data_IF_134453900593
#
_entry.id   IF_134453900593
#
_cell.length_a   1.000
_cell.length_b   1.000
_cell.length_c   1.000
_cell.angle_alpha   90.00
_cell.angle_beta   90.00
_cell.angle_gamma   90.00
#
_symmetry.space_group_name_H-M   'P 1'
#
loop_
_entity.id
_entity.type
_entity.pdbx_description
1 polymer ?
#
# COMPACT_ATOMS: atom_id res chain seq x y z
N UNK A 1 27.67 35.17 6.96
CA UNK A 1 26.57 34.10 6.93
C UNK A 1 25.91 33.81 6.37
N UNK A 2 25.95 32.92 5.91
CA UNK A 2 24.78 32.99 4.10
C UNK A 2 23.65 32.30 4.70
N UNK A 3 22.67 33.22 4.20
CA UNK A 3 20.94 32.86 4.44
C UNK A 3 20.77 31.70 4.24
N UNK A 4 20.26 30.64 5.23
CA UNK A 4 20.34 29.50 5.54
C UNK A 4 18.96 29.35 4.24
N UNK A 5 17.73 30.05 4.15
CA UNK A 5 16.95 30.30 3.18
C UNK A 5 17.20 29.75 1.57
N UNK A 6 18.58 30.62 1.20
CA UNK A 6 19.03 30.12 -0.23
C UNK A 6 19.85 29.40 0.05
N UNK A 7 20.03 28.50 0.85
CA UNK A 7 21.29 27.30 0.42
C UNK A 7 20.46 25.72 1.22
N UNK A 8 18.84 25.71 1.63
CA UNK A 8 18.54 24.42 2.41
C UNK A 8 16.68 24.54 2.05
N UNK A 9 16.92 23.86 1.28
CA UNK A 9 15.87 23.14 0.62
C UNK A 9 15.37 22.28 1.68
N UNK A 10 13.85 22.70 2.57
CA UNK A 10 13.47 22.14 3.56
C UNK A 10 12.66 21.05 3.27
N UNK A 11 12.07 19.85 3.70
CA UNK A 11 11.66 19.05 3.13
C UNK A 11 10.09 19.02 3.07
N UNK A 12 9.21 20.46 2.77
CA UNK A 12 8.25 20.40 2.86
C UNK A 12 7.07 19.80 1.40
N UNK A 13 7.58 20.44 0.41
CA UNK A 13 6.72 19.75 -0.68
C UNK A 13 7.67 20.02 -1.93
N UNK A 14 8.99 20.20 -1.96
CA UNK A 14 10.04 19.78 -2.63
C UNK A 14 11.09 18.10 -2.35
N UNK A 15 11.38 17.72 -3.22
CA UNK A 15 12.58 16.60 -2.92
C UNK A 15 13.83 17.00 -2.13
N UNK A 16 13.99 16.55 -1.16
CA UNK A 16 15.26 17.09 -0.32
C UNK A 16 16.28 16.97 -1.19
N UNK A 17 17.59 17.90 -0.44
CA UNK A 17 18.79 18.39 -0.82
C UNK A 17 19.51 17.39 -1.69
N UNK A 18 18.94 16.09 -1.07
CA UNK A 18 20.01 14.82 -1.65
C UNK A 18 19.35 14.36 -3.06
N UNK A 19 18.64 14.91 -3.72
CA UNK A 19 18.15 14.67 -4.61
C UNK A 19 18.32 15.97 -5.88
N UNK A 20 18.76 15.56 -7.19
CA UNK A 20 18.48 16.76 -8.22
C UNK A 20 16.96 17.47 -7.81
N UNK A 21 17.64 19.05 -8.27
CA UNK A 21 16.26 19.74 -8.19
C UNK A 21 15.03 19.40 -9.52
N UNK A 22 13.70 19.26 -8.85
CA UNK A 22 12.95 18.89 -9.90
C UNK A 22 12.94 19.69 -11.35
N UNK A 23 12.27 19.09 -12.38
CA UNK A 23 12.02 20.33 -13.67
C UNK A 23 11.07 20.69 -13.60
N UNK A 24 10.68 21.27 -14.11
CA UNK A 24 9.06 22.03 -14.71
C UNK A 24 8.61 21.35 -14.82
N UNK A 25 7.83 19.93 -15.50
CA UNK A 25 7.13 19.05 -15.89
C UNK A 25 6.86 18.60 -14.58
N UNK A 26 7.89 17.86 -13.77
CA UNK A 26 8.04 17.32 -12.41
C UNK A 26 7.15 17.86 -11.55
N UNK A 27 7.19 19.12 -11.45
CA UNK A 27 7.20 20.00 -10.16
C UNK A 27 5.17 20.33 -10.65
N UNK A 28 4.81 20.42 -11.71
CA UNK A 28 3.71 20.64 -12.18
C UNK A 28 3.05 19.76 -11.59
N UNK A 29 3.49 18.53 -12.45
CA UNK A 29 2.50 17.16 -12.08
C UNK A 29 2.64 16.99 -10.02
N UNK A 30 3.73 17.42 -9.68
CA UNK A 30 3.59 17.46 -7.77
C UNK A 30 3.04 17.96 -7.26
N UNK A 31 3.00 19.61 -8.20
CA UNK A 31 2.28 20.52 -7.39
C UNK A 31 0.43 20.09 -7.54
N UNK A 32 0.29 19.53 -8.61
CA UNK A 32 -1.51 18.66 -8.93
C UNK A 32 -1.49 17.55 -8.12
N UNK A 33 -0.71 16.85 -8.08
CA UNK A 33 -1.35 15.75 -6.91
C UNK A 33 -1.08 16.36 -5.25
N UNK A 34 -0.42 17.01 -5.00
CA UNK A 34 -0.34 18.08 -3.64
C UNK A 34 -1.74 18.75 -3.52
N UNK A 35 -2.08 19.39 -4.32
CA UNK A 35 -3.24 20.43 -4.74
C UNK A 35 -4.88 19.04 -4.73
N UNK A 36 -4.74 17.69 -5.07
CA UNK A 36 -5.61 16.79 -5.09
C UNK A 36 -5.66 15.97 -3.59
N UNK A 37 -4.30 16.35 -3.39
CA UNK A 37 -4.69 15.68 -1.69
C UNK A 37 -4.72 16.95 -0.56
N UNK A 38 -4.41 17.97 -0.97
CA UNK A 38 -4.87 18.74 0.12
C UNK A 38 -6.58 19.14 0.07
N UNK A 39 -6.89 19.40 -1.32
CA UNK A 39 -8.11 19.67 -1.32
C UNK A 39 -9.33 18.57 -1.66
N UNK A 40 -8.95 17.46 -1.62
CA UNK A 40 -10.03 16.06 -1.79
C UNK A 40 -9.57 15.15 -0.79
N UNK A 41 -8.33 14.19 -0.99
CA UNK A 41 -8.07 13.51 0.01
C UNK A 41 -8.42 14.19 1.86
N UNK A 42 -7.63 14.92 2.41
CA UNK A 42 -7.76 15.11 3.29
C UNK A 42 -9.29 15.95 3.92
N UNK A 43 -9.73 16.65 3.01
CA UNK A 43 -11.11 16.95 3.88
C UNK A 43 -12.27 15.89 4.26
N UNK A 44 -11.94 15.35 2.72
CA UNK A 44 -12.98 13.63 2.93
C UNK A 44 -12.65 12.83 4.04
N UNK A 45 -11.47 12.14 4.12
CA UNK A 45 -10.51 11.32 4.62
C UNK A 45 -11.15 11.79 6.22
N UNK A 46 -10.65 12.57 6.42
CA UNK A 46 -11.08 13.20 7.85
C UNK A 46 -12.77 13.07 8.08
N UNK A 47 -13.78 13.52 6.94
CA UNK A 47 -15.12 13.08 6.62
C UNK A 47 -15.43 11.52 7.02
N UNK A 48 -14.69 10.75 6.28
CA UNK A 48 -14.81 9.10 6.51
C UNK A 48 -14.50 8.61 7.29
N UNK A 49 -13.72 9.37 8.34
CA UNK A 49 -13.11 8.69 9.68
C UNK A 49 -13.48 8.95 10.90
N UNK A 50 -15.20 10.00 10.55
CA UNK A 50 -15.84 10.20 11.79
C UNK A 50 -17.48 9.73 11.27
N UNK A 51 -17.41 9.05 10.39
CA UNK A 51 -18.74 8.35 9.62
C UNK A 51 -18.82 6.70 9.99
N UNK A 52 -20.08 6.15 10.37
CA UNK A 52 -20.06 5.13 9.98
C UNK A 52 -19.76 4.10 9.22
N UNK A 53 -18.85 2.86 9.13
CA UNK A 53 -18.24 2.27 7.74
C UNK A 53 -19.47 1.78 6.99
N UNK A 54 -20.73 1.67 7.44
CA UNK A 54 -21.45 1.55 5.96
C UNK A 54 -21.88 2.94 5.61
N UNK A 55 -22.09 3.65 6.17
CA UNK A 55 -22.60 5.10 5.76
C UNK A 55 -21.76 5.87 4.93
N UNK A 56 -20.34 5.46 4.88
CA UNK A 56 -19.45 5.98 4.91
C UNK A 56 -18.74 5.55 3.00
N UNK A 57 -19.38 4.38 2.69
CA UNK A 57 -19.83 3.70 1.43
C UNK A 57 -21.27 3.68 1.11
N UNK A 58 -22.04 4.39 1.62
CA UNK A 58 -23.35 4.68 1.12
C UNK A 58 -23.38 5.17 -0.36
N UNK A 59 -24.54 4.88 -1.57
CA UNK A 59 -24.50 5.78 -2.20
C UNK A 59 -24.75 7.43 -1.72
N UNK A 60 -23.87 8.48 -2.84
CA UNK A 60 -24.16 9.99 -1.93
C UNK A 60 -22.89 10.05 -1.20
N UNK A 61 -22.01 9.12 -0.42
CA UNK A 61 -21.30 9.89 0.11
C UNK A 61 -19.76 10.18 -0.14
N UNK A 62 -19.33 11.26 0.22
CA UNK A 62 -17.73 11.82 -0.03
C UNK A 62 -17.09 10.98 -0.70
N UNK A 63 -17.02 9.60 -0.17
CA UNK A 63 -16.14 8.29 -0.74
C UNK A 63 -15.86 8.24 -2.32
N UNK A 64 -17.23 7.75 -2.66
CA UNK A 64 -17.30 8.31 -4.38
C UNK A 64 -16.65 9.80 -4.91
N UNK A 65 -16.54 10.28 -4.60
CA UNK A 65 -16.26 11.91 -5.06
C UNK A 65 -14.98 11.74 -5.12
N UNK A 66 -13.97 11.06 -4.40
CA UNK A 66 -12.92 11.18 -4.68
C UNK A 66 -12.33 10.34 -5.85
N UNK A 67 -13.02 8.99 -6.05
CA UNK A 67 -13.46 8.79 -7.68
C UNK A 67 -13.03 8.94 -8.86
N UNK A 68 -14.08 9.93 -8.58
CA UNK A 68 -14.59 10.49 -9.15
C UNK A 68 -13.19 12.15 -9.97
N UNK A 69 -13.16 12.56 -8.81
CA UNK A 69 -12.00 13.54 -8.97
C UNK A 69 -10.78 13.00 -9.75
N UNK A 70 -10.24 11.69 -8.52
CA UNK A 70 -9.01 11.34 -8.73
C UNK A 70 -9.10 10.98 -11.18
N UNK A 71 -10.19 10.31 -11.27
CA UNK A 71 -10.19 9.95 -12.90
C UNK A 71 -10.25 11.21 -13.51
N UNK A 72 -10.31 12.60 -12.92
CA UNK A 72 -9.97 13.98 -14.00
C UNK A 72 -8.51 13.92 -13.87
N UNK A 73 -7.58 13.31 -12.72
CA UNK A 73 -6.38 13.62 -12.81
C UNK A 73 -5.34 12.76 -14.09
N UNK A 74 -6.11 11.48 -14.68
CA UNK A 74 -5.67 11.07 -15.74
C UNK A 74 -3.81 10.39 -15.40
N UNK A 75 -4.13 9.69 -13.90
CA UNK A 75 -3.16 9.57 -13.38
C UNK A 75 -3.31 7.70 -13.37
N UNK A 76 -3.94 7.73 -14.58
CA UNK A 76 -3.75 6.01 -14.92
C UNK A 76 -1.98 5.04 -15.71
N UNK A 77 -1.85 3.80 -15.92
CA UNK A 77 -0.67 3.51 -16.29
C UNK A 77 -0.76 3.68 -17.47
N UNK A 78 -1.55 4.26 -18.26
CA UNK A 78 -1.27 5.23 -19.46
C UNK A 78 -1.01 6.08 -19.57
N UNK A 79 -0.93 7.07 -18.42
CA UNK A 79 -0.10 8.33 -18.10
C UNK A 79 1.77 7.71 -17.95
N UNK A 80 1.58 7.06 -17.03
CA UNK A 80 3.08 6.90 -16.96
C UNK A 80 3.95 6.25 -17.98
N UNK A 81 3.22 5.33 -18.83
CA UNK A 81 3.63 5.11 -20.40
C UNK A 81 4.37 5.71 -21.14
N UNK A 82 4.11 7.33 -21.23
CA UNK A 82 4.44 8.12 -21.31
C UNK A 82 6.01 8.75 -21.70
N UNK A 83 6.24 8.02 -20.46
CA UNK A 83 7.70 8.78 -19.60
C UNK A 83 8.57 7.67 -20.24
N UNK A 84 10.17 7.76 -20.27
CA UNK A 84 11.02 7.07 -19.99
C UNK A 84 10.80 6.03 -18.44
N UNK A 85 11.25 5.18 -18.39
CA UNK A 85 11.11 4.76 -16.67
C UNK A 85 11.65 4.93 -15.82
N UNK A 86 12.95 5.58 -15.87
CA UNK A 86 13.10 6.32 -14.65
C UNK A 86 12.20 7.51 -14.73
N UNK A 87 12.04 8.40 -15.49
CA UNK A 87 11.13 9.59 -14.96
C UNK A 87 9.64 9.04 -14.44
N UNK A 88 9.37 8.14 -15.27
CA UNK A 88 7.63 7.70 -14.36
C UNK A 88 8.11 7.19 -13.24
N UNK A 89 9.01 6.15 -13.09
CA UNK A 89 9.31 5.26 -11.56
C UNK A 89 8.89 6.90 -10.51
N UNK A 90 10.31 7.72 -10.81
CA UNK A 90 10.47 9.22 -10.43
C UNK A 90 8.89 10.43 -10.34
N UNK A 91 8.13 10.49 -11.39
CA UNK A 91 6.52 11.17 -11.01
C UNK A 91 5.83 9.60 -9.83
N UNK A 92 5.67 8.55 -10.06
CA UNK A 92 4.95 7.51 -9.59
C UNK A 92 5.48 7.89 -7.76
N UNK A 93 6.93 8.56 -7.28
CA UNK A 93 7.38 8.29 -6.33
C UNK A 93 6.50 9.42 -5.67
N UNK A 94 7.00 10.81 -6.31
CA UNK A 94 6.48 12.16 -5.92
C UNK A 94 4.68 12.14 -5.62
N UNK A 95 4.44 10.79 -6.76
CA UNK A 95 2.49 11.40 -6.53
C UNK A 95 2.40 10.36 -5.29
N UNK A 96 2.50 9.02 -5.02
CA UNK A 96 2.63 8.32 -4.27
C UNK A 96 2.34 9.16 -2.40
N UNK A 97 3.99 9.71 -2.53
CA UNK A 97 3.88 10.62 -1.08
C UNK A 97 3.13 11.62 -0.94
N UNK A 98 2.44 12.42 -1.98
CA UNK A 98 1.70 13.36 -1.89
C UNK A 98 0.10 12.46 -1.58
N UNK A 99 -0.27 11.47 -2.38
CA UNK A 99 -1.74 11.03 -1.76
C UNK A 99 -1.27 10.27 -0.82
N UNK A 100 -0.17 9.73 -0.04
CA UNK A 100 -0.08 9.64 1.81
C UNK A 100 0.12 10.77 2.60
N UNK A 101 0.56 12.14 2.02
CA UNK A 101 0.22 13.06 2.80
C UNK A 101 -1.23 13.37 3.34
N UNK A 102 -2.02 13.56 1.78
CA UNK A 102 -3.32 13.58 1.86
C UNK A 102 -4.44 12.72 2.92
N UNK A 103 -3.87 11.47 2.40
CA UNK A 103 -5.00 10.79 3.78
C UNK A 103 -4.33 8.87 3.43
N UNK A 104 -4.42 8.25 4.65
CA UNK A 104 -3.51 6.99 4.12
C UNK A 104 -4.55 6.10 3.79
N UNK A 105 -5.73 6.20 4.09
CA UNK A 105 -6.64 5.00 3.88
C UNK A 105 -7.11 4.99 2.11
N UNK A 106 -7.75 6.28 1.59
CA UNK A 106 -7.95 7.06 0.94
C UNK A 106 -6.40 6.43 -0.64
N UNK A 107 -5.28 6.82 0.16
CA UNK A 107 -4.28 6.71 -1.05
C UNK A 107 -4.03 5.23 -1.10
N UNK A 108 -4.35 4.06 -0.39
CA UNK A 108 -4.11 3.18 -0.58
C UNK A 108 -5.51 2.54 -1.06
N UNK A 109 -7.10 3.41 -1.25
CA UNK A 109 -7.95 2.66 -1.42
C UNK A 109 -8.00 2.84 -3.30
N UNK A 110 -7.54 4.57 -3.57
CA UNK A 110 -6.98 4.22 -4.83
C UNK A 110 -5.97 3.71 -5.42
N UNK A 111 -5.07 2.55 -4.69
CA UNK A 111 -4.07 2.58 -5.25
C UNK A 111 -4.15 0.57 -5.17
N UNK A 112 -5.11 0.42 -4.32
CA UNK A 112 -5.72 -1.11 -4.59
C UNK A 112 -6.64 -0.82 -5.76
N UNK A 113 -7.62 -0.09 -5.90
CA UNK A 113 -8.58 -0.19 -7.29
C UNK A 113 -7.66 -0.19 -8.10
N UNK A 114 -6.12 0.15 -8.53
CA UNK A 114 -5.76 0.07 -10.00
C UNK A 114 -5.17 -1.67 -10.33
N UNK A 115 -5.00 -2.29 -8.90
CA UNK A 115 -4.35 -3.64 -9.14
C UNK A 115 -4.78 -4.52 -10.43
N UNK A 116 -6.42 -4.77 -10.31
CA UNK A 116 -6.16 -5.58 -11.53
C UNK A 116 -6.36 -4.62 -12.69
N UNK A 117 -6.25 -3.96 -13.13
CA UNK A 117 -6.23 -3.23 -14.23
C UNK A 117 -4.77 -3.54 -14.78
N UNK A 118 -4.07 -2.86 -13.60
CA UNK A 118 -2.26 -2.76 -13.87
C UNK A 118 -1.37 -4.09 -14.29
N UNK A 119 -2.38 -5.18 -13.45
CA UNK A 119 -2.19 -6.73 -13.91
C UNK A 119 -2.69 -7.21 -15.53
N UNK A 120 -3.40 -6.46 -15.73
CA UNK A 120 -4.24 -7.04 -16.56
C UNK A 120 -3.25 -6.60 -18.00
N UNK A 121 -3.19 -5.40 -17.83
CA UNK A 121 -1.90 -4.50 -18.74
C UNK A 121 -0.38 -5.34 -18.60
N UNK A 122 0.26 -5.13 -17.64
CA UNK A 122 1.37 -5.83 -17.15
C UNK A 122 1.17 -7.38 -18.48
N UNK A 123 0.35 -8.00 -18.10
CA UNK A 123 0.53 -9.40 -19.07
C UNK A 123 0.14 -8.89 -20.36
N UNK A 124 -0.61 -8.01 -20.52
CA UNK A 124 -1.30 -7.52 -22.40
C UNK A 124 -2.47 -8.63 -22.50
N UNK A 125 -3.37 -9.00 -21.59
CA UNK A 125 -4.42 -9.59 -22.00
C UNK A 125 -5.79 -8.00 -21.96
N UNK A 126 -6.28 -7.82 -23.47
CA UNK A 126 -7.24 -6.98 -23.79
C UNK A 126 -8.30 -6.98 -23.15
N UNK A 127 -8.59 -8.36 -23.18
CA UNK A 127 -10.02 -8.72 -22.05
C UNK A 127 -10.03 -8.45 -21.01
N UNK A 128 -9.12 -8.29 -20.26
CA UNK A 128 -9.35 -8.37 -18.90
C UNK A 128 -8.71 -6.55 -18.73
N UNK A 129 -7.99 -6.33 -19.41
CA UNK A 129 -8.22 -4.74 -19.50
C UNK A 129 -9.34 -4.13 -19.60
N UNK A 130 -10.21 -4.19 -20.34
CA UNK A 130 -11.63 -4.09 -20.75
C UNK A 130 -12.41 -4.10 -19.70
N UNK A 131 -12.14 -5.65 -18.98
CA UNK A 131 -13.08 -5.76 -17.68
C UNK A 131 -13.09 -4.81 -16.65
N UNK A 132 -11.42 -4.64 -16.03
CA UNK A 132 -11.01 -3.92 -15.38
C UNK A 132 -11.18 -1.84 -15.25
N UNK A 133 -11.44 -1.69 -16.90
CA UNK A 133 -11.15 0.01 -16.73
C UNK A 133 -12.46 0.45 -16.34
N UNK A 134 -12.45 1.54 -15.39
CA UNK A 134 -13.63 2.33 -15.15
C UNK A 134 -14.01 1.69 -13.82
N UNK A 135 -13.40 0.78 -13.32
CA UNK A 135 -13.60 -0.44 -12.17
C UNK A 135 -13.03 -0.41 -11.24
N UNK A 136 -13.56 -0.55 -9.90
CA UNK A 136 -12.92 -0.18 -8.44
C UNK A 136 -12.46 -1.69 -8.30
N UNK A 137 -11.12 -1.78 -8.35
CA UNK A 137 -10.75 -2.81 -8.00
C UNK A 137 -10.20 -3.76 -6.38
N UNK A 138 -10.00 -4.54 -6.02
CA UNK A 138 -9.61 -5.11 -5.02
C UNK A 138 -8.34 -6.31 -5.39
N UNK A 139 -7.72 -6.29 -3.88
CA UNK A 139 -6.40 -7.43 -4.29
C UNK A 139 -6.94 -8.43 -3.16
N UNK A 140 -7.51 -9.53 -3.51
CA UNK A 140 -7.74 -10.80 -2.76
C UNK A 140 -6.19 -12.00 -2.04
N UNK A 141 -5.84 -11.62 -1.15
CA UNK A 141 -4.66 -12.25 -0.96
C UNK A 141 -5.00 -13.14 0.09
N UNK A 142 -5.38 -12.46 1.08
CA UNK A 142 -5.60 -12.66 2.62
C UNK A 142 -6.87 -13.44 3.16
N UNK A 143 -6.73 -14.50 3.69
CA UNK A 143 -8.40 -15.22 3.89
C UNK A 143 -8.23 -15.07 5.53
N UNK A 144 -9.61 -15.94 5.75
CA UNK A 144 -9.86 -16.33 7.78
C UNK A 144 -8.32 -16.80 8.27
N UNK A 145 -8.20 -17.99 7.50
CA UNK A 145 -7.17 -18.71 7.89
C UNK A 145 -5.28 -18.49 7.70
N UNK A 146 -5.57 -17.47 6.68
CA UNK A 146 -3.97 -16.86 6.35
C UNK A 146 -3.97 -15.79 6.03
N UNK A 147 -3.20 -15.09 7.01
CA UNK A 147 -3.04 -13.72 6.83
C UNK A 147 -1.18 -13.60 6.32
N UNK A 148 -0.22 -13.08 6.97
CA UNK A 148 1.36 -12.87 6.84
C UNK A 148 2.16 -14.13 5.90
N UNK A 149 1.33 -15.13 6.48
CA UNK A 149 1.95 -16.84 6.30
C UNK A 149 1.75 -16.64 5.00
N UNK A 150 1.32 -16.39 4.28
CA UNK A 150 0.75 -16.27 2.12
C UNK A 150 1.99 -15.74 2.14
N UNK A 151 2.78 -14.99 2.30
CA UNK A 151 3.97 -14.54 1.97
C UNK A 151 5.39 -15.89 2.21
N UNK A 152 4.92 -16.66 2.72
CA UNK A 152 6.05 -17.94 2.66
C UNK A 152 6.27 -18.45 1.17
N UNK A 153 7.50 -17.81 1.14
CA UNK A 153 8.19 -17.98 -0.66
C UNK A 153 9.22 -19.87 -0.18
N UNK A 154 8.97 -20.54 -1.28
CA UNK A 154 9.72 -21.94 -1.43
C UNK A 154 10.72 -22.63 -0.40
N UNK A 155 10.77 -23.31 0.22
CA UNK A 155 11.93 -23.90 0.43
C UNK A 155 12.05 -23.16 1.72
N UNK A 156 11.01 -22.49 2.64
CA UNK A 156 11.61 -22.21 3.87
C UNK A 156 11.01 -22.90 4.86
N UNK A 157 12.01 -23.78 6.27
CA UNK A 157 11.61 -24.00 6.83
C UNK A 157 11.04 -23.52 7.98
N UNK A 158 9.49 -22.66 7.48
CA UNK A 158 8.74 -22.19 8.55
C UNK A 158 7.40 -22.85 8.48
N UNK A 159 7.28 -22.83 10.16
CA UNK A 159 5.84 -24.01 10.61
C UNK A 159 4.57 -23.26 10.16
N UNK A 160 4.70 -21.55 10.11
CA UNK A 160 3.47 -21.09 9.68
C UNK A 160 2.60 -21.34 8.58
N UNK A 161 3.57 -20.99 7.61
CA UNK A 161 2.86 -21.80 6.33
C UNK A 161 2.95 -23.40 6.31
N UNK A 162 2.11 -23.89 7.00
CA UNK A 162 2.17 -25.09 7.31
C UNK A 162 1.19 -25.87 5.99
N UNK A 163 2.51 -26.76 5.66
CA UNK A 163 2.24 -28.06 5.09
C UNK A 163 0.78 -28.63 4.74
N UNK A 164 -0.25 -28.24 3.78
CA UNK A 164 -1.72 -28.65 3.85
C UNK A 164 -2.69 -27.41 3.67
N UNK A 165 -2.40 -26.34 4.17
CA UNK A 165 -3.10 -25.06 4.22
C UNK A 165 -3.15 -24.05 3.09
N UNK A 166 -4.16 -24.83 2.41
CA UNK A 166 -4.84 -24.24 1.03
C UNK A 166 -5.23 -23.51 1.19
N UNK A 167 -6.20 -22.51 2.56
CA UNK A 167 -6.50 -20.95 2.47
C UNK A 167 -8.34 -21.69 1.98
N UNK A 168 -8.79 -20.86 2.41
CA UNK A 168 -10.05 -21.02 2.56
C UNK A 168 -10.90 -20.58 1.26
N UNK A 169 -10.21 -19.68 0.25
CA UNK A 169 -11.23 -19.40 -1.02
C UNK A 169 -10.12 -19.86 -2.20
N UNK A 170 -10.69 -21.01 -2.38
CA UNK A 170 -10.20 -22.04 -3.73
C UNK A 170 -10.65 -22.09 -4.81
N UNK A 171 -9.78 -22.73 -5.66
CA UNK A 171 -10.20 -22.83 -7.72
C UNK A 171 -10.43 -24.26 -7.62
N UNK A 172 -11.16 -24.51 -8.59
CA UNK A 172 -10.91 -25.56 -9.71
C UNK A 172 -10.89 -25.42 -10.84
N UNK A 173 -9.65 -25.79 -11.23
CA UNK A 173 -9.15 -25.30 -12.76
C UNK A 173 -9.49 -26.68 -13.81
N UNK A 174 -10.56 -25.91 -14.73
CA UNK A 174 -10.96 -27.43 -15.86
C UNK A 174 -9.97 -26.79 -17.05
N UNK A 175 -10.40 -27.52 -18.26
CA UNK A 175 -9.78 -27.54 -19.62
C UNK A 175 -10.83 -25.89 -19.92
N UNK A 176 -11.47 -25.36 -19.56
CA UNK A 176 -12.36 -23.90 -19.70
C UNK A 176 -12.66 -22.96 -19.38
N UNK A 177 -12.59 -23.87 -17.61
CA UNK A 177 -13.57 -22.95 -16.97
C UNK A 177 -12.61 -22.90 -15.46
N UNK A 178 -12.35 -21.83 -14.67
CA UNK A 178 -12.69 -21.56 -13.12
C UNK A 178 -13.63 -21.33 -12.40
N UNK A 179 -13.78 -22.66 -11.48
CA UNK A 179 -14.88 -22.11 -10.20
C UNK A 179 -14.34 -21.83 -8.81
N UNK A 180 -14.42 -20.88 -8.16
CA UNK A 180 -14.37 -19.91 -7.32
C UNK A 180 -15.10 -20.70 -6.18
N UNK A 181 -14.90 -21.02 -4.91
CA UNK A 181 -15.27 -21.57 -3.71
C UNK A 181 -14.57 -20.76 -2.39
N UNK A 182 -15.63 -20.24 -1.65
CA UNK A 182 -14.71 -19.85 -0.39
C UNK A 182 -15.24 -18.28 0.46
N UNK A 183 -14.61 -17.98 0.95
CA UNK A 183 -14.48 -17.01 1.86
C UNK A 183 -13.14 -15.73 1.92
N UNK A 184 -12.83 -14.74 1.51
CA UNK A 184 -11.78 -14.15 1.99
C UNK A 184 -11.79 -13.41 3.21
N UNK A 185 -10.58 -12.83 3.69
CA UNK A 185 -11.25 -12.43 4.57
C UNK A 185 -11.76 -10.64 4.35
N UNK A 186 -12.11 -10.33 6.25
CA UNK A 186 -12.82 -9.47 5.97
C UNK A 186 -11.22 -8.15 6.05
N UNK A 187 -10.32 -8.01 5.73
CA UNK A 187 -9.52 -7.07 5.98
C UNK A 187 -8.77 -7.11 3.95
N UNK A 188 -9.95 -7.37 2.97
CA UNK A 188 -9.46 -6.61 2.12
C UNK A 188 -9.60 -5.55 1.52
N UNK A 189 -8.92 -4.53 1.18
CA UNK A 189 -8.88 -3.50 0.90
C UNK A 189 -9.85 -3.28 -0.52
N UNK A 190 -10.53 -2.10 -0.24
CA UNK A 190 -12.03 -2.58 -1.13
C UNK A 190 -12.78 -3.70 -1.12
N UNK A 191 -12.68 -4.14 -0.20
CA UNK A 191 -13.37 -5.28 -0.19
C UNK A 191 -14.95 -5.01 -0.42
N UNK A 192 -15.75 -4.37 0.30
CA UNK A 192 -16.85 -3.83 0.96
C UNK A 192 -17.19 -3.37 -0.75
N UNK A 193 -16.62 -2.49 -1.46
CA UNK A 193 -17.25 -2.16 -2.84
C UNK A 193 -16.85 -2.29 -3.93
N UNK A 194 -15.35 -3.08 -4.19
CA UNK A 194 -14.95 -3.79 -5.48
C UNK A 194 -15.57 -4.09 -6.64
N UNK A 195 -15.46 -4.21 -7.77
CA UNK A 195 -16.54 -4.40 -8.70
C UNK A 195 -15.68 -5.24 -9.50
N UNK A 196 -14.24 -5.96 -9.14
CA UNK A 196 -13.17 -6.31 -9.80
C UNK A 196 -11.93 -6.90 -8.60
N UNK A 197 -11.59 -8.05 -8.99
CA UNK A 197 -10.84 -8.56 -8.21
C UNK A 197 -9.42 -9.19 -8.49
N UNK A 198 -8.49 -8.98 -8.19
CA UNK A 198 -7.06 -9.61 -8.40
C UNK A 198 -6.96 -10.19 -7.20
N UNK A 199 -7.19 -11.94 -7.41
CA UNK A 199 -6.86 -13.06 -6.79
C UNK A 199 -5.86 -13.73 -6.57
N UNK A 200 -5.57 -14.44 -5.81
CA UNK A 200 -4.42 -14.92 -5.67
C UNK A 200 -4.68 -15.90 -4.75
N UNK A 201 -4.90 -17.54 -4.75
CA UNK A 201 -5.43 -18.75 -4.70
C UNK A 201 -4.69 -19.70 -4.89
N UNK A 202 -5.20 -20.57 -3.98
CA UNK A 202 -4.84 -22.23 -4.04
C UNK A 202 -6.06 -22.86 -5.57
N UNK A 203 -5.21 -23.61 -6.22
CA UNK A 203 -6.40 -24.18 -7.23
C UNK A 203 -6.22 -25.81 -7.21
N UNK A 204 -7.20 -26.66 -7.44
CA UNK A 204 -7.19 -27.81 -8.09
C UNK A 204 -7.10 -28.35 -9.58
N UNK A 205 -6.14 -28.57 -10.09
CA UNK A 205 -5.61 -28.79 -11.58
C UNK A 205 -6.25 -30.22 -12.19
N UNK A 206 -7.14 -30.81 -11.21
CA UNK A 206 -7.71 -31.95 -11.32
C UNK A 206 -6.47 -33.22 -10.24
N UNK A 207 -5.55 -32.95 -9.93
CA UNK A 207 -4.36 -33.50 -9.45
C UNK A 207 -4.05 -33.00 -7.83
N UNK A 208 -5.23 -32.65 -7.04
CA UNK A 208 -5.42 -31.80 -5.80
C UNK A 208 -4.44 -30.63 -5.76
N UNK A 209 -4.84 -29.99 -4.03
CA UNK A 209 -4.80 -28.55 -4.05
C UNK A 209 -2.93 -28.22 -3.76
N UNK A 210 -2.40 -29.55 -3.27
CA UNK A 210 -0.96 -29.64 -3.27
C UNK A 210 0.16 -30.46 -4.45
N UNK A 211 1.08 -29.63 -4.26
CA UNK A 211 2.40 -30.44 -4.71
C UNK A 211 3.15 -31.76 -4.24
N UNK A 212 3.90 -32.18 -4.68
CA UNK A 212 4.96 -32.82 -3.94
C UNK A 212 5.76 -32.62 -2.70
N UNK A 213 5.96 -31.29 -2.53
CA UNK A 213 6.25 -30.30 -2.00
C UNK A 213 5.56 -29.92 -0.60
N UNK A 214 4.53 -30.49 -0.45
CA UNK A 214 2.83 -29.77 0.09
C UNK A 214 2.52 -28.49 -0.12
N UNK A 215 2.71 -27.92 -0.26
CA UNK A 215 2.79 -26.44 -1.11
C UNK A 215 1.31 -26.00 -2.26
N UNK A 216 0.37 -25.61 -1.94
CA UNK A 216 -0.90 -25.74 -2.66
C UNK A 216 0.09 -25.26 -3.81
N UNK A 217 -0.77 -25.98 -4.94
CA UNK A 217 -0.97 -25.01 -6.30
C UNK A 217 -1.39 -23.82 -6.51
N UNK A 218 -1.21 -22.88 -7.09
CA UNK A 218 -1.56 -21.48 -7.11
C UNK A 218 -2.00 -21.23 -8.44
N UNK A 219 -3.38 -20.29 -8.09
CA UNK A 219 -3.79 -19.38 -9.61
C UNK A 219 -3.76 -18.08 -9.18
N UNK A 220 -3.55 -17.09 -10.09
CA UNK A 220 -3.80 -15.64 -10.21
C UNK A 220 -5.02 -15.99 -11.01
N UNK A 221 -5.85 -14.97 -10.88
CA UNK A 221 -7.22 -14.62 -11.73
C UNK A 221 -7.30 -13.32 -11.31
N UNK A 222 -8.45 -12.77 -12.53
CA UNK A 222 -9.24 -11.72 -11.72
C UNK A 222 -10.55 -12.18 -12.41
N UNK A 223 -11.23 -11.57 -11.28
CA UNK A 223 -12.97 -12.15 -11.49
C UNK A 223 -13.59 -10.70 -10.92
N UNK A 224 -14.39 -10.57 -12.08
CA UNK A 224 -15.70 -9.54 -11.98
C UNK A 224 -16.67 -10.03 -10.66
N UNK A 225 -16.82 -9.27 -9.62
CA UNK A 225 -17.43 -9.02 -8.31
C UNK A 225 -19.21 -9.13 -8.31
N UNK A 226 -19.91 -8.61 -9.80
CA UNK A 226 -21.25 -7.87 -10.34
C UNK A 226 -21.53 -9.79 -10.85
N UNK A 227 -20.59 -10.62 -10.30
CA UNK A 227 -21.58 -12.13 -11.17
C UNK A 227 -22.44 -12.88 -9.85
N UNK A 228 -23.51 -14.40 -10.62
CA UNK A 228 -24.22 -14.51 -9.55
C UNK A 228 -23.11 -15.60 -8.75
N UNK A 229 -23.33 -15.81 -8.05
CA UNK A 229 -22.30 -16.51 -6.74
C UNK A 229 -22.19 -15.86 -5.82
N UNK A 230 -21.39 -14.58 -6.29
CA UNK A 230 -20.84 -13.38 -5.40
C UNK A 230 -22.05 -12.69 -4.24
N UNK A 231 -20.99 -12.76 -2.67
CA UNK A 231 -21.79 -11.70 -2.29
C UNK A 231 -20.82 -11.23 -1.58
N UNK A 232 -20.91 -9.91 -0.76
CA UNK A 232 -20.26 -8.86 0.39
C UNK A 232 -20.72 -8.84 1.68
N UNK A 233 -19.37 -9.50 2.42
CA UNK A 233 -19.59 -8.72 4.06
C UNK A 233 -19.97 -6.69 4.41
N UNK A 234 -20.04 -6.50 5.54
CA UNK A 234 -20.74 -5.18 5.35
C UNK A 234 -18.51 -4.53 6.17
N UNK A 235 -18.62 -3.66 5.70
CA UNK A 235 -17.40 -2.90 5.81
C UNK A 235 -17.04 -2.93 7.60
N UNK A 236 -15.48 -3.15 7.61
CA UNK A 236 -15.15 -3.08 9.20
C UNK A 236 -14.92 -1.75 9.74
N UNK A 237 -15.52 -1.81 11.37
CA UNK A 237 -15.14 -0.49 11.94
C UNK A 237 -13.98 -0.89 12.41
N UNK A 238 -12.77 -0.20 12.41
CA UNK A 238 -11.60 0.31 12.49
C UNK A 238 -11.10 1.19 13.63
N UNK A 239 -9.81 1.13 14.11
CA UNK A 239 -9.63 2.33 14.85
C UNK A 239 -9.27 2.88 13.94
N UNK A 240 -8.05 3.06 12.59
CA UNK A 240 -7.47 3.95 11.58
C UNK A 240 -7.66 3.66 10.33
N UNK A 241 -7.13 4.46 9.55
CA UNK A 241 -7.37 3.86 7.93
C UNK A 241 -8.94 3.58 7.26
N UNK A 242 -9.79 4.60 8.71
CA UNK A 242 -11.31 4.15 8.10
C UNK A 242 -11.67 4.60 6.91
N UNK A 243 -11.37 5.47 6.14
CA UNK A 243 -11.70 6.06 4.94
C UNK A 243 -11.27 5.01 3.55
N UNK A 244 -10.80 3.76 4.19
CA UNK A 244 -10.41 2.57 3.35
C UNK A 244 -11.33 1.62 3.92
N UNK A 245 -12.48 1.27 2.90
CA UNK A 245 -13.52 0.46 3.31
C UNK A 245 -12.82 -1.08 2.96
N UNK A 246 -13.08 -2.31 3.94
CA UNK A 246 -12.58 -3.23 3.46
C UNK A 246 -13.28 -4.21 3.92
N UNK A 247 -13.66 -5.35 3.79
CA UNK A 247 -15.06 -6.06 4.18
C UNK A 247 -14.81 -7.52 3.45
N UNK A 248 -15.33 -8.52 3.96
CA UNK A 248 -15.12 -10.02 3.17
C UNK A 248 -16.07 -10.14 1.65
N UNK A 249 -15.05 -11.12 0.95
CA UNK A 249 -15.95 -11.32 0.05
C UNK A 249 -16.16 -12.73 0.11
N UNK A 250 -17.27 -12.85 -0.44
CA UNK A 250 -17.95 -14.92 -0.55
C UNK A 250 -17.93 -14.90 -2.07
N UNK A 251 -17.46 -16.16 -2.28
CA UNK A 251 -17.74 -16.92 -4.00
C UNK A 251 -18.37 -18.38 -3.14
N UNK A 252 -19.42 -18.65 -4.43
CA UNK A 252 -20.46 -19.76 -4.18
C UNK A 252 -20.44 -20.07 -5.80
N UNK A 253 -19.75 -21.40 -5.97
CA UNK A 253 -19.75 -22.14 -7.45
C UNK A 253 -19.63 -20.80 -8.57
N UNK A 254 -18.30 -19.84 -8.08
CA UNK A 254 -18.46 -18.72 -9.10
C UNK A 254 -17.53 -19.17 -10.60
N UNK A 255 -18.43 -18.89 -11.40
CA UNK A 255 -17.51 -19.58 -12.71
C UNK A 255 -17.29 -18.78 -13.49
N UNK A 256 -15.74 -18.60 -13.93
CA UNK A 256 -14.95 -17.91 -15.27
C UNK A 256 -14.31 -18.46 -15.85
N UNK A 257 -14.29 -17.92 -17.21
CA UNK A 257 -13.34 -18.28 -18.31
C UNK A 257 -12.16 -18.60 -18.09
N UNK A 258 -11.52 -19.40 -18.21
CA UNK A 258 -9.87 -19.69 -17.85
C UNK A 258 -9.23 -18.71 -18.46
N UNK A 259 -9.52 -18.03 -19.75
CA UNK A 259 -8.37 -16.82 -19.88
C UNK A 259 -8.32 -15.73 -19.24
N UNK A 260 -9.44 -15.70 -18.14
CA UNK A 260 -9.19 -15.00 -16.95
C UNK A 260 -8.54 -14.91 -15.66
N UNK A 261 -7.48 -15.73 -16.16
CA UNK A 261 -6.17 -16.65 -15.24
C UNK A 261 -5.32 -15.42 -15.74
N UNK A 262 -4.47 -14.94 -14.76
CA UNK A 262 -3.45 -14.23 -14.74
C UNK A 262 -2.02 -15.22 -14.59
N UNK A 263 -1.69 -16.00 -13.72
CA UNK A 263 -0.49 -16.91 -13.41
C UNK A 263 -1.29 -18.28 -13.26
N UNK A 264 -0.81 -19.16 -13.80
CA UNK A 264 -1.27 -20.97 -13.86
C UNK A 264 -0.14 -21.11 -12.94
N UNK A 265 -0.54 -22.11 -11.85
CA UNK A 265 0.72 -23.43 -11.14
C UNK A 265 2.21 -22.85 -11.44
N UNK A 266 2.73 -23.14 -12.74
CA UNK A 266 4.48 -22.97 -12.70
C UNK A 266 4.63 -20.84 -12.51
N UNK A 267 4.00 -20.29 -13.32
CA UNK A 267 4.05 -19.00 -13.18
C UNK A 267 3.79 -18.20 -12.01
N UNK A 268 2.25 -18.86 -11.06
CA UNK A 268 2.14 -18.32 -9.88
C UNK A 268 3.05 -17.54 -9.12
N UNK A 269 4.11 -18.16 -9.00
CA UNK A 269 5.23 -17.80 -7.73
C UNK A 269 5.86 -16.40 -7.96
N UNK A 270 5.99 -16.71 -9.23
CA UNK A 270 7.00 -15.07 -9.77
C UNK A 270 5.66 -14.24 -10.00
N UNK A 271 4.74 -14.15 -10.47
CA UNK A 271 3.66 -13.43 -10.40
C UNK A 271 3.08 -12.86 -9.19
N UNK A 272 3.29 -13.52 -8.29
CA UNK A 272 2.67 -12.70 -6.83
C UNK A 272 4.25 -12.84 -5.96
N UNK A 273 5.28 -12.50 -6.63
CA UNK A 273 6.23 -12.20 -5.82
C UNK A 273 6.51 -11.01 -6.35
N UNK A 274 5.98 -10.51 -7.59
CA UNK A 274 5.93 -9.41 -8.17
C UNK A 274 5.15 -8.58 -7.40
N UNK A 275 3.85 -8.74 -7.61
CA UNK A 275 3.06 -7.72 -6.79
C UNK A 275 3.03 -8.28 -5.23
N UNK A 276 3.95 -8.31 -4.37
CA UNK A 276 3.83 -7.96 -3.55
C UNK A 276 5.31 -6.92 -3.40
N UNK A 277 6.39 -6.98 -4.10
CA UNK A 277 7.34 -5.60 -4.36
C UNK A 277 6.70 -4.56 -4.39
N UNK A 278 5.75 -4.74 -5.89
CA UNK A 278 4.96 -3.87 -5.93
C UNK A 278 3.73 -3.08 -4.59
N UNK A 279 3.35 -3.74 -4.04
CA UNK A 279 2.54 -3.19 -2.81
C UNK A 279 3.52 -2.94 -1.52
N UNK A 280 4.15 -3.59 -1.44
CA UNK A 280 5.34 -3.18 -0.54
C UNK A 280 5.83 -1.77 -1.31
N UNK A 281 6.17 -1.46 -2.22
CA UNK A 281 6.76 0.00 -2.51
C UNK A 281 5.99 1.27 -2.47
N UNK A 282 4.59 0.81 -3.15
CA UNK A 282 3.10 1.57 -2.86
C UNK A 282 3.25 2.23 -1.42
N UNK A 283 3.03 1.10 -0.08
CA UNK A 283 3.47 1.65 1.13
C UNK A 283 4.17 2.24 1.56
N UNK A 284 5.91 2.25 1.34
CA UNK A 284 6.77 2.98 1.34
C UNK A 284 6.25 4.55 0.63
N UNK A 285 5.94 4.57 0.08
CA UNK A 285 5.35 6.04 -0.41
C UNK A 285 4.14 6.95 0.37
N UNK A 286 2.96 5.52 0.61
CA UNK A 286 2.21 6.63 1.36
C UNK A 286 2.58 6.67 2.65
N UNK A 287 3.41 5.53 3.52
CA UNK A 287 3.72 6.17 4.80
C UNK A 287 4.68 7.22 5.10
N UNK A 288 5.79 7.43 3.98
CA UNK A 288 7.01 8.46 3.86
C UNK A 288 5.66 9.90 3.82
N UNK A 289 4.49 9.75 3.18
CA UNK A 289 3.78 11.13 2.93
C UNK A 289 2.80 11.54 4.20
N UNK A 290 2.41 10.13 4.82
CA UNK A 290 2.16 10.49 5.92
C UNK A 290 2.93 10.73 7.04
N UNK A 291 4.42 10.35 7.84
CA UNK A 291 4.93 10.62 8.06
C UNK A 291 5.39 12.47 7.85
N UNK A 292 5.71 12.72 6.48
CA UNK A 292 6.07 14.08 6.56
C UNK A 292 4.47 15.08 6.90
N UNK A 293 3.49 14.33 6.90
CA UNK A 293 2.56 15.30 7.79
C UNK A 293 1.91 15.55 8.24
N UNK A 294 2.49 14.62 9.80
CA UNK A 294 2.63 14.58 10.92
C UNK A 294 4.05 15.79 11.18
N UNK A 295 4.73 15.52 10.72
CA UNK A 295 6.23 15.96 10.93
C UNK A 295 5.87 18.11 10.57
N UNK A 296 5.30 18.23 9.20
CA UNK A 296 4.59 19.69 8.86
C UNK A 296 3.73 20.37 9.99
N UNK A 297 2.58 19.29 10.48
CA UNK A 297 1.54 19.57 11.52
C UNK A 297 2.49 19.82 12.89
N UNK A 298 3.57 19.23 13.18
CA UNK A 298 4.45 19.48 14.45
C UNK A 298 4.83 20.79 14.40
N UNK A 299 5.79 20.91 13.18
CA UNK A 299 6.38 21.93 13.32
C UNK A 299 5.71 23.46 13.41
N UNK A 300 4.22 23.57 12.71
CA UNK A 300 3.37 24.64 12.62
C UNK A 300 3.14 24.69 14.04
N UNK A 301 2.46 23.55 14.90
CA UNK A 301 2.09 23.51 15.91
C UNK A 301 3.06 24.04 17.17
N UNK A 302 4.76 23.79 16.64
CA UNK A 302 5.75 24.55 17.95
C UNK A 302 5.28 25.81 17.97
N UNK A 303 5.38 26.80 16.28
CA UNK A 303 5.35 27.90 16.44
C UNK A 303 3.82 28.47 16.66
N UNK A 304 2.90 27.99 17.11
CA UNK A 304 2.11 28.21 17.78
C UNK A 304 1.55 28.34 19.01
N UNK A 305 1.88 27.21 19.83
CA UNK A 305 1.78 26.54 20.72
C UNK A 305 3.00 27.39 21.95
N UNK A 306 1.91 27.85 23.03
CA UNK A 306 3.42 28.76 24.02
C UNK A 306 2.69 27.68 25.45
N UNK A 307 3.76 27.69 25.76
CA UNK A 307 4.35 27.18 27.33
C UNK A 307 5.39 27.60 27.26
N UNK A 308 5.88 27.42 28.92
CA UNK A 308 6.77 28.06 29.59
C UNK A 308 7.42 29.23 29.28
N UNK A 309 6.43 30.18 29.03
CA UNK A 309 6.94 31.60 28.72
C UNK A 309 6.92 32.32 27.18
N UNK A 310 6.68 31.23 25.99
CA UNK A 310 7.34 31.70 24.79
C UNK A 310 6.56 30.73 23.95
N UNK A 311 6.90 30.48 22.53
CA UNK A 311 5.93 29.58 21.57
C UNK A 311 6.90 28.47 22.24
N UNK A 312 6.72 26.84 21.65
CA UNK A 312 7.63 25.87 22.35
C UNK A 312 8.63 25.47 20.86
N UNK A 313 8.55 26.21 20.10
CA UNK A 313 9.61 25.97 19.68
C UNK A 313 10.96 26.95 19.84
N UNK A 314 10.66 27.88 20.80
CA UNK A 314 11.96 28.51 21.17
C UNK A 314 12.74 27.30 22.54
N UNK A 315 12.31 26.03 23.13
CA UNK A 315 12.75 25.17 23.95
C UNK A 315 13.81 24.30 23.16
N UNK A 316 14.68 24.06 24.01
CA UNK A 316 15.69 23.00 23.22
C UNK A 316 15.21 21.75 22.48
N UNK A 317 14.70 21.07 23.78
CA UNK A 317 14.17 19.73 23.31
C UNK A 317 13.18 19.44 22.68
N UNK A 318 12.36 21.03 22.30
CA UNK A 318 11.43 20.78 20.62
C UNK A 318 12.14 20.99 19.94
N UNK A 319 13.26 21.81 18.83
CA UNK A 319 13.99 21.95 18.46
C UNK A 319 14.47 20.44 18.27
N UNK A 320 15.16 19.68 18.88
CA UNK A 320 15.98 18.50 18.82
C UNK A 320 14.87 17.40 18.27
N UNK A 321 13.75 17.88 18.71
CA UNK A 321 11.99 16.59 18.32
C UNK A 321 12.39 16.70 17.02
N UNK A 322 12.09 18.05 16.68
CA UNK A 322 11.62 18.65 14.98
C UNK A 322 12.85 18.10 14.07
N UNK A 323 13.95 17.93 14.58
CA UNK A 323 15.48 17.61 13.81
C UNK A 323 15.33 16.26 13.28
N UNK A 324 14.69 15.80 14.95
CA UNK A 324 15.07 14.31 14.86
C UNK A 324 13.97 13.76 13.75
N UNK A 325 12.76 14.50 13.95
CA UNK A 325 11.08 14.01 13.00
C UNK A 325 11.97 14.50 10.92
N UNK A 326 12.30 15.00 10.76
CA UNK A 326 13.10 15.98 9.43
C UNK A 326 13.54 14.81 9.79
N UNK A 327 15.05 14.27 10.13
CA UNK A 327 15.57 13.35 9.80
C UNK A 327 15.04 11.97 9.28
N UNK A 328 13.87 11.87 10.05
CA UNK A 328 13.45 10.20 9.92
C UNK A 328 12.83 10.64 8.79
N UNK A 329 12.17 11.13 8.27
CA UNK A 329 11.12 11.85 7.34
C UNK A 329 12.20 11.75 6.08
N UNK A 330 12.95 12.04 5.87
CA UNK A 330 13.92 11.86 4.64
C UNK A 330 14.80 10.90 4.47
N UNK A 331 15.10 10.10 5.76
CA UNK A 331 15.56 8.29 5.81
C UNK A 331 14.31 7.58 4.86
N UNK A 332 13.12 7.57 5.25
CA UNK A 332 12.16 6.84 4.79
C UNK A 332 12.27 7.10 3.60
N UNK A 333 11.72 8.52 3.01
CA UNK A 333 11.78 9.05 1.81
C UNK A 333 12.79 8.50 1.33
N UNK A 334 14.10 8.84 1.21
CA UNK A 334 15.32 8.06 0.90
C UNK A 334 15.48 6.43 0.63
N UNK A 335 14.45 5.77 1.33
CA UNK A 335 14.45 4.08 1.44
C UNK A 335 13.10 3.91 0.26
N UNK A 336 12.05 4.52 0.32
CA UNK A 336 11.15 4.38 0.05
C UNK A 336 11.34 4.65 -1.94
N UNK A 337 12.34 5.83 -2.37
CA UNK A 337 12.59 5.51 -3.59
C UNK A 337 13.25 4.55 -4.28
N UNK A 338 14.50 4.28 -3.36
CA UNK A 338 15.65 3.61 -4.31
C UNK A 338 14.74 2.06 -4.03
N UNK A 339 13.69 2.13 -3.26
CA UNK A 339 12.97 0.77 -3.31
C UNK A 339 12.08 0.69 -4.76
N UNK A 340 11.48 1.61 -4.63
CA UNK A 340 10.72 1.73 -6.02
C UNK A 340 11.28 1.60 -7.05
N UNK A 341 12.55 2.32 -7.33
CA UNK A 341 13.71 2.52 -8.71
C UNK A 341 14.20 1.01 -8.54
N UNK A 342 14.42 -0.12 -7.55
CA UNK A 342 14.19 -1.39 -7.91
C UNK A 342 13.40 -1.97 -8.11
N UNK A 343 12.49 -1.89 -7.63
CA UNK A 343 11.47 -2.77 -8.20
C UNK A 343 10.65 -2.59 -9.77
N UNK A 344 11.32 -1.45 -10.15
CA UNK A 344 10.38 -1.14 -11.73
C UNK A 344 11.74 -1.40 -12.63
N UNK A 345 12.80 -0.88 -12.08
CA UNK A 345 14.18 -0.52 -12.91
C UNK A 345 15.16 -2.07 -12.80
N UNK A 346 15.19 -2.45 -11.89
CA UNK A 346 16.15 -3.70 -12.17
C UNK A 346 15.36 -4.71 -13.13
N UNK A 347 16.74 -5.51 -13.69
CA UNK A 347 16.09 -6.56 -14.38
C UNK A 347 15.32 -8.03 -13.82
N UNK A 348 16.00 -8.11 -12.38
CA UNK A 348 15.29 -9.28 -11.48
C UNK A 348 15.22 -8.31 -10.06
N UNK A 349 13.76 -8.57 -9.55
CA UNK A 349 13.37 -8.41 -8.33
C UNK A 349 13.12 -9.61 -7.44
N UNK A 350 13.38 -9.13 -6.14
CA UNK A 350 13.22 -10.02 -4.91
C UNK A 350 12.75 -9.19 -3.81
N UNK A 351 11.73 -9.62 -3.80
CA UNK A 351 10.09 -9.45 -2.99
C UNK A 351 10.86 -9.29 -1.17
N UNK A 352 11.83 -9.85 -1.12
CA UNK A 352 12.38 -9.54 0.19
C UNK A 352 12.94 -8.24 0.52
N UNK A 353 13.75 -7.34 -0.98
CA UNK A 353 14.24 -6.05 -1.08
C UNK A 353 13.15 -5.14 -0.41
N UNK A 354 12.36 -5.34 -1.39
CA UNK A 354 10.80 -4.67 -0.90
C UNK A 354 10.19 -4.37 0.10
N UNK A 355 10.19 -5.66 0.98
CA UNK A 355 9.71 -5.72 2.36
C UNK A 355 10.69 -4.86 2.91
N UNK A 356 12.13 -5.47 3.25
CA UNK A 356 13.03 -4.28 4.00
C UNK A 356 12.41 -3.00 3.99
N UNK A 357 12.39 -2.40 2.29
CA UNK A 357 12.08 -0.98 2.50
C UNK A 357 10.61 -0.88 3.24
N UNK A 358 9.46 -1.42 2.65
CA UNK A 358 8.61 -1.41 3.48
C UNK A 358 8.18 -1.38 5.51
N UNK A 359 8.84 -2.25 5.95
CA UNK A 359 9.50 -2.33 7.68
C UNK A 359 10.18 -0.86 7.84
N UNK A 360 11.18 -1.00 7.42
CA UNK A 360 12.18 0.10 7.45
C UNK A 360 11.25 1.80 7.48
N UNK A 361 10.68 1.86 6.54
CA UNK A 361 9.92 2.92 6.56
C UNK A 361 8.58 3.16 6.88
N UNK A 362 7.71 1.74 7.30
CA UNK A 362 6.70 1.99 8.36
C UNK A 362 6.92 2.37 9.66
N UNK A 363 8.31 1.93 10.08
CA UNK A 363 8.52 1.96 11.41
C UNK A 363 9.32 3.78 11.62
N UNK A 364 9.78 4.12 10.76
CA UNK A 364 10.46 5.37 10.95
C UNK A 364 9.34 6.17 10.69
N UNK A 365 8.04 6.09 9.63
CA UNK A 365 7.04 7.19 9.74
C UNK A 365 6.11 6.97 11.36
N UNK A 366 5.92 5.48 12.05
CA UNK A 366 5.36 5.52 13.05
C UNK A 366 6.28 6.25 14.76
N UNK A 367 7.80 6.33 14.38
CA UNK A 367 8.50 6.93 14.91
C UNK A 367 7.87 8.65 14.96
N UNK A 368 8.06 9.26 13.33
CA UNK A 368 7.80 10.70 13.51
C UNK A 368 6.06 10.84 13.87
N UNK A 369 5.13 9.95 13.64
CA UNK A 369 3.85 10.08 14.01
C UNK A 369 3.68 10.56 15.33
N UNK A 370 4.49 9.19 15.93
CA UNK A 370 4.04 9.27 17.83
C UNK A 370 4.70 10.49 18.70
N UNK A 371 6.37 11.13 17.84
CA UNK A 371 7.03 12.21 18.28
C UNK A 371 6.45 13.81 18.14
N UNK A 372 5.50 13.91 16.87
CA UNK A 372 4.69 14.42 16.52
C UNK A 372 3.59 14.08 17.38
N UNK A 373 2.82 13.45 17.95
CA UNK A 373 1.61 13.38 18.79
C UNK A 373 1.74 13.75 20.53
N UNK A 374 2.94 12.83 20.60
CA UNK A 374 4.05 13.65 21.83
C UNK A 374 4.14 15.16 21.77
N UNK A 375 4.50 16.22 20.80
CA UNK A 375 4.68 17.19 21.10
C UNK A 375 3.36 17.92 21.15
N UNK A 376 2.24 17.18 20.50
CA UNK A 376 0.75 17.78 20.66
C UNK A 376 0.67 17.98 21.97
N UNK A 377 0.79 17.24 22.87
CA UNK A 377 0.60 16.64 24.50
C UNK A 377 -0.92 16.16 24.36
N UNK A 378 -1.47 16.67 25.69
CA UNK A 378 -2.89 16.53 25.78
C UNK A 378 -3.91 17.09 24.44
N UNK A 379 -3.70 17.72 23.36
CA UNK A 379 -4.24 17.92 22.26
C UNK A 379 -4.29 17.12 21.21
N UNK A 380 -3.26 16.21 20.98
CA UNK A 380 -2.85 15.16 20.09
C UNK A 380 -4.01 14.28 20.79
N UNK A 381 -4.69 14.18 21.88
CA UNK A 381 -5.97 12.93 21.91
C UNK A 381 -7.26 13.62 22.14
N UNK A 382 -7.37 14.46 21.16
CA UNK A 382 -8.39 15.44 20.80
C UNK A 382 -8.86 15.38 19.35
N UNK A 383 -9.85 15.42 18.81
CA UNK A 383 -10.20 14.61 17.40
C UNK A 383 -10.11 16.25 16.49
N UNK A 384 -10.12 17.37 17.62
CA UNK A 384 -9.89 18.80 16.80
C UNK A 384 -8.70 18.81 16.18
N UNK A 385 -7.69 18.17 16.17
CA UNK A 385 -5.94 17.88 15.91
C UNK A 385 -6.07 16.79 14.93
N UNK A 386 -5.64 16.78 13.66
CA UNK A 386 -5.08 16.01 12.72
C UNK A 386 -4.33 14.96 13.38
N UNK A 387 -3.64 15.38 14.37
CA UNK A 387 -2.60 14.03 14.54
C UNK A 387 -2.52 12.51 15.39
N UNK A 388 -4.29 12.62 15.86
CA UNK A 388 -4.70 11.41 16.60
C UNK A 388 -4.63 10.39 14.89
N UNK A 389 -5.60 11.31 14.38
CA UNK A 389 -5.79 10.14 13.14
C UNK A 389 -4.83 9.61 12.19
N UNK A 390 -3.72 10.77 12.27
CA UNK A 390 -2.44 9.97 11.71
C UNK A 390 -1.51 8.39 12.56
N UNK A 391 -1.54 9.13 13.92
CA UNK A 391 -1.38 8.01 14.85
C UNK A 391 -1.90 6.61 14.56
N UNK A 392 -3.46 6.70 14.67
CA UNK A 392 -4.12 5.84 14.06
C UNK A 392 -3.79 5.08 12.89
N UNK A 393 -3.93 5.83 11.61
CA UNK A 393 -3.92 5.58 10.44
C UNK A 393 -2.50 4.58 10.42
N UNK A 394 -1.65 5.34 10.95
CA UNK A 394 0.08 4.54 10.59
C UNK A 394 0.12 3.51 11.44
N UNK A 395 -0.82 3.39 12.80
CA UNK A 395 -0.28 2.06 13.23
C UNK A 395 -0.69 0.42 12.39
N UNK A 396 -1.99 0.37 11.36
CA UNK A 396 -2.25 -0.44 11.02
C UNK A 396 -0.99 -0.96 9.89
N UNK A 397 -0.31 0.38 9.43
CA UNK A 397 1.29 -0.16 8.30
C UNK A 397 2.28 -1.20 8.80
N UNK A 398 2.46 -1.37 10.03
CA UNK A 398 3.19 -1.90 10.20
C UNK A 398 2.32 -3.42 10.71
N UNK A 399 1.10 -3.88 9.88
CA UNK A 399 1.06 -5.31 10.05
C UNK A 399 -0.02 -5.21 8.16
N UNK A 400 -0.72 -4.32 8.08
CA UNK A 400 -0.68 -4.16 6.87
C UNK A 400 0.64 -4.98 5.32
N UNK A 401 0.36 -5.63 4.62
CA UNK A 401 0.97 -6.11 3.10
C UNK A 401 2.30 -6.73 3.75
N UNK A 402 1.71 -7.24 4.67
CA UNK A 402 3.02 -8.31 5.73
C UNK A 402 3.11 -7.93 7.14
N UNK A 403 3.27 -8.32 7.75
CA UNK A 403 3.18 -7.63 9.24
C UNK A 403 4.64 -7.84 9.71
N UNK A 404 5.45 -6.96 10.11
CA UNK A 404 6.99 -6.38 10.36
C UNK A 404 7.87 -7.04 11.12
N UNK A 405 7.42 -8.03 11.97
CA UNK A 405 8.29 -8.54 12.41
C UNK A 405 8.85 -9.84 11.87
N UNK A 406 7.34 -10.52 11.15
CA UNK A 406 7.25 -12.00 10.22
C UNK A 406 8.10 -11.89 8.81
N UNK A 407 8.33 -10.07 8.48
CA UNK A 407 9.00 -9.58 6.99
C UNK A 407 10.33 -10.00 7.60
N UNK A 408 10.74 -8.90 8.79
CA UNK A 408 11.72 -9.59 9.17
C UNK A 408 12.90 -10.38 9.42
N UNK A 409 12.11 -11.05 10.31
CA UNK A 409 12.11 -12.53 10.13
C UNK A 409 12.61 -13.28 9.14
N UNK A 410 11.64 -13.50 8.01
CA UNK A 410 12.08 -13.71 6.88
C UNK A 410 13.34 -13.09 6.26
N UNK A 411 13.77 -11.98 6.02
CA UNK A 411 14.82 -11.73 5.92
C UNK A 411 16.08 -12.60 6.22
N UNK A 412 16.16 -12.39 7.71
CA UNK A 412 17.41 -13.42 8.65
C UNK A 412 17.22 -14.94 8.06
N UNK A 413 16.17 -15.50 7.93
CA UNK A 413 15.91 -16.73 7.10
C UNK A 413 16.74 -17.00 5.78
N UNK A 414 16.56 -15.89 4.73
CA UNK A 414 16.74 -15.83 3.41
C UNK A 414 18.64 -15.48 3.58
N UNK A 415 18.87 -14.88 4.58
CA UNK A 415 20.16 -14.04 4.65
C UNK A 415 21.66 -15.37 5.36
N UNK A 416 20.39 -16.13 6.39
CA UNK A 416 20.75 -17.78 6.50
C UNK A 416 21.17 -18.45 5.73
N UNK A 417 20.50 -18.83 4.48
CA UNK A 417 20.59 -19.59 3.46
C UNK A 417 21.94 -18.90 2.79
N UNK A 418 21.83 -17.76 2.47
CA UNK A 418 22.76 -17.08 1.47
C UNK A 418 24.06 -17.42 1.63
N UNK A 419 24.45 -17.73 3.38
CA UNK A 419 25.53 -17.64 3.67
C UNK A 419 25.53 -19.18 3.67
N UNK A 420 25.13 -20.03 3.72
CA UNK A 420 25.15 -21.61 3.59
C UNK A 420 25.12 -21.91 1.92
N UNK A 421 25.16 -21.10 1.24
CA UNK A 421 25.49 -21.34 -0.07
C UNK A 421 26.43 -20.55 -0.64
N UNK A 422 27.43 -19.81 0.62
CA UNK A 422 28.80 -19.25 0.06
C UNK A 422 28.62 -17.78 -0.63
N UNK A 423 27.45 -17.09 -0.48
CA UNK A 423 27.41 -15.97 -0.44
C UNK A 423 28.40 -14.59 -0.40
N UNK A 424 28.51 -14.69 1.00
CA UNK A 424 29.71 -13.94 1.64
C UNK A 424 31.25 -14.34 1.32
N UNK A 425 31.71 -15.33 0.41
CA UNK A 425 32.70 -15.41 0.47
C UNK A 425 32.99 -15.46 -0.80
N UNK A 426 32.49 -14.49 -1.94
CA UNK A 426 32.17 -14.79 -3.03
C UNK A 426 32.63 -13.37 -3.47
#
# INVERSE_FOLDING_TARGET
MIPVKDTLQLPVAELSGFEPPLGEDERAIQATAHRFAKEVLRPIGRELDRMDPEAAIAPGSPYWTVFAEAAKLGLDPSFFAQFDPATAVKLESLIGEEMGWGDAGLAISLAAATFPLAMAASIGNQELVELSTGKIGCWLITQPDRGSDVQVLYGEDWPAGAPGNKGNVTAKVTADEIILNGQCSAWVSNGAVAQVALCYIAADYGNGFFGKDGLPHGLACIAPLDVQGVSRGKPLAKIGQRSLPQGEIYFDNVRLPKRFAVALQDQYHGNLGAAWSYAGTHMCQVFTGVARSAFEHALAYAHERKQGGGPIIQHQLTRWRLGDMARRVEMARAIARRSLEYARLSPRTHPYVTAQAKVSVTEEAMKVVHEAFQLFGANGTTLEYPIEKLFRDTRAALIEDGENYMLTMRLGVLLSRLHQDGWATA
#
